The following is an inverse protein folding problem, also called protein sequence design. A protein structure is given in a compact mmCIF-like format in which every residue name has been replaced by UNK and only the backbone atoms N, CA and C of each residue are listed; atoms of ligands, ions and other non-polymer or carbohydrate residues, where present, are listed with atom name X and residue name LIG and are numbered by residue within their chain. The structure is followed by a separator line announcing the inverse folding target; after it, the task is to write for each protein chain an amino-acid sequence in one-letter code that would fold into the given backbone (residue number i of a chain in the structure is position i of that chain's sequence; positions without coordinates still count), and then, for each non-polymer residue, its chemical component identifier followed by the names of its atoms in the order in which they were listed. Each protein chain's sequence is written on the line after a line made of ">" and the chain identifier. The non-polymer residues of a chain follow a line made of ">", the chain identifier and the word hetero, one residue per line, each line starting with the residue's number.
data_IF_074109819311
#
_entry.id   IF_074109819311
#
_cell.length_a   1.000
_cell.length_b   1.000
_cell.length_c   1.000
_cell.angle_alpha   90.00
_cell.angle_beta   90.00
_cell.angle_gamma   90.00
#
_symmetry.space_group_name_H-M   'P 1'
#
loop_
_entity.id
_entity.type
_entity.pdbx_description
1 polymer ?
#
# COMPACT_ATOMS: atom_id res chain seq x y z
N UNK A 1 19.55 4.52 2.44
CA UNK A 1 19.40 6.44 2.67
C UNK A 1 18.61 6.71 4.22
N UNK A 2 19.68 7.54 4.88
CA UNK A 2 18.77 8.17 6.26
C UNK A 2 17.37 8.06 5.91
N UNK A 3 16.71 7.82 7.07
CA UNK A 3 15.12 8.33 7.52
C UNK A 3 15.46 9.03 8.84
N UNK A 4 14.91 10.37 8.43
CA UNK A 4 14.90 11.49 9.82
C UNK A 4 13.42 11.33 10.04
N UNK A 5 12.82 10.97 11.53
CA UNK A 5 12.14 11.05 12.47
C UNK A 5 11.73 12.00 12.93
N UNK A 6 10.68 12.89 12.46
CA UNK A 6 10.54 14.19 13.87
C UNK A 6 10.30 13.54 15.21
N UNK A 7 10.34 14.01 16.49
CA UNK A 7 9.30 13.37 17.85
C UNK A 7 7.83 14.36 17.34
N UNK A 8 7.26 13.49 17.83
CA UNK A 8 5.75 13.53 18.02
C UNK A 8 5.81 14.67 19.05
N UNK A 9 4.91 16.14 17.93
CA UNK A 9 3.94 16.83 19.21
C UNK A 9 2.69 17.21 19.09
N UNK A 10 1.97 17.37 20.03
CA UNK A 10 0.92 17.74 20.81
C UNK A 10 0.42 18.82 20.49
N UNK A 11 -0.83 19.24 19.13
CA UNK A 11 -1.42 20.03 18.81
C UNK A 11 -2.25 20.96 19.97
N UNK A 12 -2.69 22.06 19.45
CA UNK A 12 -3.89 22.48 20.68
C UNK A 12 -5.16 21.80 20.89
N UNK A 13 -5.58 20.91 19.18
CA UNK A 13 -7.24 20.55 19.22
C UNK A 13 -6.79 19.04 19.79
N UNK A 14 -5.77 18.88 20.08
CA UNK A 14 -5.73 17.43 20.84
C UNK A 14 -4.93 16.20 20.13
N UNK A 15 -4.87 16.28 18.89
CA UNK A 15 -4.18 15.58 18.29
C UNK A 15 -2.76 15.57 18.26
N UNK A 16 -2.26 14.50 17.98
CA UNK A 16 -0.47 14.27 17.59
C UNK A 16 -0.18 14.51 16.26
N UNK A 17 1.26 15.37 16.24
CA UNK A 17 1.88 15.53 14.32
C UNK A 17 2.89 15.22 14.57
N UNK A 18 3.67 14.35 13.31
CA UNK A 18 5.21 14.77 13.59
C UNK A 18 5.22 14.46 12.01
N UNK A 19 6.88 15.15 11.46
CA UNK A 19 7.12 14.36 9.91
C UNK A 19 8.32 13.70 10.06
N UNK A 20 8.35 13.47 8.87
CA UNK A 20 9.39 12.25 8.56
C UNK A 20 10.14 12.79 7.42
N UNK A 21 11.05 12.52 7.05
CA UNK A 21 11.94 12.75 5.65
C UNK A 21 12.91 11.46 5.29
N UNK A 22 12.62 11.35 4.36
CA UNK A 22 13.35 9.93 3.28
C UNK A 22 13.40 10.07 2.39
N UNK A 23 14.25 9.21 1.66
CA UNK A 23 14.62 8.86 0.01
C UNK A 23 13.99 7.49 -0.10
N UNK A 24 13.24 7.48 -1.21
CA UNK A 24 12.45 6.17 -1.92
C UNK A 24 13.35 6.14 -2.92
N UNK A 25 13.23 4.45 -3.46
CA UNK A 25 13.60 4.26 -4.81
C UNK A 25 12.66 4.01 -5.77
N UNK A 26 12.53 4.73 -7.03
CA UNK A 26 11.65 4.64 -8.12
C UNK A 26 12.07 3.48 -9.07
N UNK A 27 11.35 2.70 -9.41
CA UNK A 27 11.29 1.72 -10.67
C UNK A 27 10.66 2.04 -11.79
N UNK A 28 10.72 3.83 -12.37
CA UNK A 28 9.60 4.42 -13.08
C UNK A 28 11.11 4.73 -14.20
N UNK A 29 11.07 4.23 -15.32
CA UNK A 29 12.28 4.16 -16.50
C UNK A 29 12.10 6.01 -17.19
N UNK A 30 10.71 6.39 -16.39
CA UNK A 30 11.08 8.25 -17.05
C UNK A 30 11.03 9.03 -16.03
N UNK A 31 11.10 8.40 -14.72
CA UNK A 31 11.53 9.26 -13.35
C UNK A 31 12.96 9.34 -13.14
N UNK A 32 13.59 10.21 -11.88
CA UNK A 32 14.76 9.75 -11.53
C UNK A 32 14.96 8.63 -10.50
N UNK A 33 15.82 7.75 -10.74
CA UNK A 33 16.05 6.79 -10.05
C UNK A 33 15.72 6.77 -8.54
N UNK A 34 15.34 8.04 -7.67
CA UNK A 34 15.49 8.20 -6.52
C UNK A 34 14.49 9.69 -6.39
N UNK A 35 13.61 9.66 -5.47
CA UNK A 35 12.70 10.73 -4.93
C UNK A 35 12.95 10.98 -3.55
N UNK A 36 13.00 12.34 -3.27
CA UNK A 36 12.90 12.97 -1.79
C UNK A 36 11.44 12.73 -1.32
N UNK A 37 11.58 12.45 -0.15
CA UNK A 37 9.92 12.34 0.54
C UNK A 37 9.49 13.30 1.97
N UNK A 38 8.70 13.89 1.80
CA UNK A 38 8.32 14.54 3.02
C UNK A 38 6.79 13.81 3.63
N UNK A 39 6.67 13.39 4.93
CA UNK A 39 5.55 12.78 5.28
C UNK A 39 5.12 13.09 6.74
N UNK A 40 3.95 14.35 6.71
CA UNK A 40 3.58 14.42 7.58
C UNK A 40 2.30 13.79 8.05
N UNK A 41 2.55 12.96 9.26
CA UNK A 41 1.87 12.05 10.23
C UNK A 41 0.67 12.68 11.20
N UNK A 42 -0.23 12.56 11.23
CA UNK A 42 -1.50 13.15 12.52
C UNK A 42 -1.97 11.78 13.02
N UNK A 43 -1.42 11.53 14.68
CA UNK A 43 -2.11 10.55 14.91
C UNK A 43 -3.75 11.44 15.66
N UNK A 44 -4.61 10.89 15.27
CA UNK A 44 -5.81 11.29 16.19
C UNK A 44 -5.60 11.05 17.77
N UNK A 45 -6.58 12.64 18.36
CA UNK A 45 -6.92 12.51 19.66
C UNK A 45 -7.60 11.31 20.26
N UNK A 46 -8.38 10.98 19.95
CA UNK A 46 -9.11 9.22 19.49
C UNK A 46 -8.40 8.48 19.52
N UNK A 47 -7.39 8.55 19.25
CA UNK A 47 -6.34 7.37 19.44
C UNK A 47 -6.39 6.68 21.48
N UNK A 48 -6.20 5.97 21.14
CA UNK A 48 -6.38 5.29 23.13
C UNK A 48 -5.19 4.28 22.52
N UNK A 49 -4.28 4.30 23.83
CA UNK A 49 -2.54 3.83 23.36
C UNK A 49 -2.80 2.09 24.33
N UNK A 50 -2.39 0.83 23.59
CA UNK A 50 -2.69 -0.27 23.56
C UNK A 50 -3.93 -0.80 23.12
N UNK A 51 -4.79 0.11 22.93
CA UNK A 51 -6.18 -0.03 22.61
C UNK A 51 -6.52 0.37 20.60
N UNK A 52 -6.31 1.22 20.26
CA UNK A 52 -6.69 2.14 18.64
C UNK A 52 -6.03 2.73 18.65
N UNK A 53 -5.15 2.89 17.37
CA UNK A 53 -4.52 4.46 16.87
C UNK A 53 -5.09 4.49 15.07
N UNK A 54 -5.17 5.93 15.07
CA UNK A 54 -5.55 5.99 14.14
C UNK A 54 -4.73 7.28 13.34
N UNK A 55 -3.95 7.51 12.42
CA UNK A 55 -2.73 8.14 12.11
C UNK A 55 -2.92 8.02 10.50
N UNK A 56 -3.29 9.04 10.24
CA UNK A 56 -3.73 9.97 8.84
C UNK A 56 -1.82 10.63 8.16
N UNK A 57 -1.29 9.88 7.54
CA UNK A 57 -0.19 10.21 6.92
C UNK A 57 -0.13 11.24 5.20
N UNK A 58 -0.08 12.27 5.26
CA UNK A 58 0.27 13.34 4.10
C UNK A 58 1.81 13.19 3.72
N UNK A 59 1.84 12.29 2.48
CA UNK A 59 2.94 11.90 1.78
C UNK A 59 3.30 12.85 0.64
N UNK A 60 3.97 13.80 0.54
CA UNK A 60 4.56 14.64 -0.92
C UNK A 60 5.35 14.40 -0.98
N UNK A 61 5.97 13.65 -2.21
CA UNK A 61 6.68 12.51 -2.96
C UNK A 61 7.40 13.74 -4.31
N UNK A 62 8.79 14.57 -3.49
CA UNK A 62 9.46 15.30 -4.55
C UNK A 62 10.29 15.01 -5.88
N UNK A 63 10.60 15.57 -6.36
CA UNK A 63 11.62 14.96 -7.42
C UNK A 63 10.77 14.31 -8.99
N UNK A 64 9.41 14.01 -8.43
CA UNK A 64 8.86 13.04 -9.51
C UNK A 64 8.53 14.01 -10.99
N UNK A 65 8.03 13.65 -11.99
CA UNK A 65 7.27 14.26 -12.94
C UNK A 65 6.19 14.61 -12.15
N UNK A 66 5.50 15.68 -12.34
CA UNK A 66 3.98 16.24 -12.17
C UNK A 66 3.66 16.40 -10.20
N UNK A 67 4.97 16.16 -9.50
CA UNK A 67 4.86 16.31 -8.35
C UNK A 67 3.84 17.27 -7.18
N UNK A 68 3.61 18.55 -8.28
CA UNK A 68 3.11 19.78 -7.76
C UNK A 68 1.62 19.55 -8.06
N UNK A 69 1.24 18.19 -8.87
CA UNK A 69 -0.25 17.85 -9.10
C UNK A 69 -0.63 17.15 -7.92
N UNK A 70 0.07 16.54 -7.40
CA UNK A 70 -0.80 15.43 -6.23
C UNK A 70 0.21 15.47 -5.15
N UNK A 71 -0.68 14.67 -4.30
CA UNK A 71 -0.20 13.84 -3.12
C UNK A 71 -0.97 12.95 -2.67
N UNK A 72 -0.43 12.29 -1.66
CA UNK A 72 -0.87 11.08 -1.06
C UNK A 72 -1.25 11.43 0.10
N UNK A 73 -2.53 10.25 0.99
CA UNK A 73 -2.99 10.49 1.79
C UNK A 73 -3.37 9.31 2.59
N UNK A 74 -2.42 8.52 3.37
CA UNK A 74 -3.30 7.44 3.72
C UNK A 74 -3.62 7.36 5.47
N UNK A 75 -4.58 6.44 5.41
CA UNK A 75 -4.97 6.37 6.82
C UNK A 75 -5.00 4.74 7.34
N UNK A 76 -3.96 5.01 8.40
CA UNK A 76 -3.20 3.75 9.13
C UNK A 76 -4.89 3.66 10.27
N UNK A 77 -4.91 2.11 10.22
CA UNK A 77 -6.16 2.02 11.51
C UNK A 77 -5.83 0.67 12.10
N UNK A 78 -5.02 0.98 13.20
CA UNK A 78 -4.78 0.03 13.88
C UNK A 78 -5.43 -0.59 15.44
N UNK A 79 -6.00 -1.48 15.52
CA UNK A 79 -6.80 -2.29 16.35
C UNK A 79 -6.76 -3.12 16.72
N UNK A 80 -6.07 -2.98 18.65
CA UNK A 80 -6.27 -4.33 19.25
C UNK A 80 -7.47 -5.40 18.86
N UNK A 81 -7.11 -6.69 18.79
CA UNK A 81 -8.37 -7.60 18.73
C UNK A 81 -7.90 -8.94 19.66
N UNK A 82 -6.85 -8.85 20.04
CA UNK A 82 -6.23 -9.82 21.49
C UNK A 82 -5.46 -9.21 21.99
N UNK A 83 -4.31 -9.92 22.82
CA UNK A 83 -3.66 -9.06 24.01
C UNK A 83 -2.02 -9.45 23.04
N UNK A 84 -1.73 -9.58 22.07
CA UNK A 84 -0.52 -9.76 21.39
C UNK A 84 -1.21 -10.31 19.68
N UNK A 85 -2.62 -9.63 19.63
CA UNK A 85 -2.96 -9.85 17.87
C UNK A 85 -3.91 -7.92 17.80
N UNK A 86 -3.44 -7.09 16.88
CA UNK A 86 -4.20 -6.77 16.59
C UNK A 86 -4.01 -6.78 14.71
N UNK A 87 -5.47 -5.73 14.57
CA UNK A 87 -5.91 -5.42 13.07
C UNK A 87 -5.43 -4.37 12.37
N UNK A 88 -4.62 -4.39 11.41
CA UNK A 88 -4.07 -3.12 10.78
C UNK A 88 -5.12 -3.26 9.60
N UNK A 89 -5.40 -1.70 8.98
CA UNK A 89 -5.93 -1.64 8.12
C UNK A 89 -5.50 -0.37 7.32
N UNK A 90 -5.79 -0.21 6.17
CA UNK A 90 -4.69 1.69 5.99
C UNK A 90 -5.54 1.48 4.31
N UNK A 91 -5.88 2.72 4.23
CA UNK A 91 -6.64 3.15 3.29
C UNK A 91 -5.93 4.20 2.79
N UNK A 92 -5.76 4.05 1.29
CA UNK A 92 -4.83 5.58 0.21
C UNK A 92 -5.91 5.97 -0.22
N UNK A 93 -5.48 7.51 -0.62
CA UNK A 93 -6.38 8.53 -1.41
C UNK A 93 -5.15 8.89 -1.86
N UNK A 94 -5.22 9.23 -3.23
CA UNK A 94 -4.61 9.95 -4.51
C UNK A 94 -5.62 11.27 -4.93
N UNK A 95 -4.57 12.28 -4.31
CA UNK A 95 -5.28 13.98 -3.97
C UNK A 95 -4.54 14.61 -4.96
N UNK A 96 -5.53 15.62 -5.93
CA UNK A 96 -4.95 16.30 -6.95
C UNK A 96 -4.81 17.90 -6.66
N UNK A 97 -3.71 18.32 -6.18
CA UNK A 97 -3.92 19.76 -6.02
C UNK A 97 -4.07 20.91 -7.25
N UNK A 98 -3.66 20.73 -8.79
CA UNK A 98 -4.11 20.91 -9.71
C UNK A 98 -4.55 19.53 -10.63
N UNK A 99 -6.00 20.20 -11.44
CA UNK A 99 -6.80 19.16 -12.12
C UNK A 99 -6.06 18.54 -13.32
N UNK A 100 -5.66 17.50 -13.61
CA UNK A 100 -4.53 17.38 -14.80
C UNK A 100 -5.33 16.70 -16.36
N UNK A 101 -5.30 17.37 -17.08
CA UNK A 101 -5.43 16.62 -18.37
C UNK A 101 -5.42 15.12 -18.22
N UNK A 102 -6.29 14.84 -19.30
CA UNK A 102 -6.62 13.21 -19.57
C UNK A 102 -5.01 12.40 -19.49
N UNK A 103 -4.56 13.09 -20.29
CA UNK A 103 -3.23 12.07 -20.54
C UNK A 103 -2.53 12.04 -19.24
N UNK A 104 -1.87 13.24 -18.45
CA UNK A 104 -1.48 13.61 -17.53
C UNK A 104 -2.20 12.42 -16.08
N UNK A 105 -3.38 12.98 -16.31
CA UNK A 105 -4.06 11.99 -14.91
C UNK A 105 -4.13 10.61 -15.25
N UNK A 106 -3.86 10.25 -16.71
CA UNK A 106 -3.93 8.44 -16.20
C UNK A 106 -2.04 7.97 -16.06
N UNK A 107 -1.30 8.99 -16.70
CA UNK A 107 0.16 8.57 -16.67
C UNK A 107 0.51 8.90 -14.78
N UNK A 108 -0.05 10.01 -14.23
CA UNK A 108 -0.28 10.41 -12.54
C UNK A 108 -0.60 8.74 -12.30
N UNK A 109 -1.98 8.22 -12.20
CA UNK A 109 -2.87 7.28 -11.49
C UNK A 109 -1.94 5.77 -11.96
N UNK A 110 -1.70 5.61 -13.42
CA UNK A 110 -1.11 4.59 -13.65
C UNK A 110 0.33 4.16 -12.39
N UNK A 111 1.30 4.84 -12.73
CA UNK A 111 2.27 4.87 -11.47
C UNK A 111 2.44 4.80 -10.47
N UNK A 112 1.18 5.64 -9.32
CA UNK A 112 0.54 6.19 -8.56
C UNK A 112 0.36 4.33 -8.05
N UNK A 113 -1.03 3.82 -8.34
CA UNK A 113 -1.03 3.31 -8.02
C UNK A 113 -0.38 1.35 -8.15
N UNK A 114 0.23 1.00 -9.21
CA UNK A 114 1.54 0.35 -9.10
C UNK A 114 2.41 0.47 -8.16
N UNK A 115 3.09 2.14 -8.05
CA UNK A 115 3.83 1.89 -6.80
C UNK A 115 3.00 1.31 -5.57
N UNK A 116 1.95 1.97 -5.06
CA UNK A 116 1.36 1.58 -4.11
C UNK A 116 1.25 0.41 -4.11
N UNK A 117 0.48 -0.48 -4.28
CA UNK A 117 0.57 -1.98 -4.61
C UNK A 117 1.80 -2.86 -4.16
N UNK A 118 2.48 -2.22 -5.36
CA UNK A 118 3.99 -2.71 -4.82
C UNK A 118 4.70 -2.47 -3.16
N UNK A 119 4.48 -1.44 -2.70
CA UNK A 119 4.62 -0.84 -1.39
C UNK A 119 3.82 -1.71 -0.61
N UNK A 120 2.29 -2.08 -0.41
CA UNK A 120 1.98 -2.75 0.58
C UNK A 120 1.97 -4.16 0.76
N UNK A 121 2.49 -4.74 -0.71
CA UNK A 121 2.70 -6.32 -0.70
C UNK A 121 3.63 -6.37 0.14
N UNK A 122 5.02 -5.62 -0.32
CA UNK A 122 6.22 -6.00 0.76
C UNK A 122 5.85 -5.38 2.05
N UNK A 123 4.66 -4.68 2.68
CA UNK A 123 4.70 -3.96 3.93
C UNK A 123 3.77 -5.78 4.58
N UNK A 124 2.90 -6.01 3.89
CA UNK A 124 2.31 -7.25 4.28
C UNK A 124 3.22 -8.43 4.45
N UNK A 125 3.96 -8.68 3.32
CA UNK A 125 4.98 -9.78 3.61
C UNK A 125 5.82 -9.56 5.08
N UNK A 126 6.51 -8.46 5.08
CA UNK A 126 7.41 -7.83 6.37
C UNK A 126 6.41 -8.15 7.70
N UNK A 127 5.61 -7.81 7.64
CA UNK A 127 4.94 -7.98 8.80
C UNK A 127 4.20 -9.46 9.17
N UNK A 128 3.93 -9.96 8.18
CA UNK A 128 3.73 -11.50 7.95
C UNK A 128 5.05 -12.23 8.84
N UNK A 129 6.16 -11.72 8.25
CA UNK A 129 7.68 -12.76 8.65
C UNK A 129 7.54 -11.99 10.11
N UNK A 130 7.96 -10.72 10.06
CA UNK A 130 7.53 -9.99 11.52
C UNK A 130 7.06 -10.94 12.57
N UNK A 131 5.52 -11.41 12.47
CA UNK A 131 4.81 -12.17 12.55
C UNK A 131 4.98 -13.56 13.54
N UNK A 132 5.57 -14.14 12.27
CA UNK A 132 5.80 -15.64 12.36
C UNK A 132 7.19 -15.73 13.20
N UNK A 133 8.30 -14.82 13.07
CA UNK A 133 9.07 -14.66 14.10
C UNK A 133 9.19 -15.00 15.18
N UNK A 134 8.27 -14.04 15.65
CA UNK A 134 7.53 -13.35 16.93
C UNK A 134 7.40 -14.97 17.84
N UNK A 135 6.02 -15.06 16.90
CA UNK A 135 5.66 -16.55 17.52
C UNK A 135 6.39 -17.82 17.62
N UNK A 136 7.51 -17.90 16.70
CA UNK A 136 8.59 -18.64 17.09
C UNK A 136 9.53 -18.09 18.08
N UNK A 137 9.62 -17.32 18.17
CA UNK A 137 10.91 -17.18 20.01
C UNK A 137 9.87 -17.11 21.10
N UNK A 138 8.77 -16.89 20.98
CA UNK A 138 7.92 -17.07 22.11
C UNK A 138 7.18 -18.70 22.48
N UNK A 139 7.02 -19.45 21.12
CA UNK A 139 7.26 -20.84 21.52
C UNK A 139 8.70 -21.29 21.58
N UNK A 140 9.59 -20.79 21.66
CA UNK A 140 11.11 -21.36 22.25
C UNK A 140 11.00 -21.02 23.56
N UNK A 141 10.33 -20.10 24.10
CA UNK A 141 10.78 -19.59 25.72
C UNK A 141 9.87 -20.44 26.32
N UNK A 142 8.83 -21.21 26.11
CA UNK A 142 7.89 -22.19 26.74
C UNK A 142 8.77 -23.70 27.30
N UNK A 143 9.41 -23.39 28.40
CA UNK A 143 10.12 -24.20 29.04
C UNK A 143 9.40 -25.98 29.13
N UNK A 144 10.08 -27.06 27.89
CA UNK A 144 9.79 -28.25 28.07
C UNK A 144 11.16 -28.82 28.59
N UNK A 145 11.79 -28.82 29.85
CA UNK A 145 12.57 -29.62 30.27
C UNK A 145 11.77 -30.74 31.24
N UNK A 146 11.28 -31.75 30.07
CA UNK A 146 11.41 -32.76 30.29
C UNK A 146 12.78 -33.66 30.73
N UNK A 147 13.08 -33.81 31.86
CA UNK A 147 13.85 -34.22 32.56
C UNK A 147 13.55 -36.05 32.11
N UNK A 148 14.43 -36.50 31.77
CA UNK A 148 14.02 -38.02 31.47
C UNK A 148 15.11 -38.07 33.07
N UNK A 149 13.70 -39.27 34.11
CA UNK A 149 13.91 -39.91 35.23
C UNK A 149 13.36 -41.36 34.82
N UNK A 150 14.26 -42.08 34.06
CA UNK A 150 14.11 -43.89 35.06
C UNK A 150 13.52 -43.41 35.93
N UNK A 151 12.21 -44.40 36.23
CA UNK A 151 12.56 -45.02 37.30
C UNK A 151 11.69 -46.64 37.58
N UNK A 152 12.63 -48.01 37.43
CA UNK A 152 11.74 -49.20 37.34
C UNK A 152 10.74 -49.54 38.97
N UNK A 153 10.05 -50.20 38.51
CA UNK A 153 9.90 -51.79 39.00
C UNK A 153 9.61 -51.96 40.53
N UNK A 154 8.36 -51.33 41.11
CA UNK A 154 7.92 -52.86 42.09
C UNK A 154 6.60 -52.90 42.26
N UNK A 155 5.99 -54.39 42.53
CA UNK A 155 4.73 -54.73 42.50
C UNK A 155 4.36 -54.97 44.65
N UNK A 156 3.27 -54.96 44.95
CA UNK A 156 2.47 -55.38 46.18
C UNK A 156 1.39 -55.99 46.04
N UNK A 157 0.85 -56.75 46.21
CA UNK A 157 -0.63 -56.76 46.40
C UNK A 157 -1.38 -57.03 47.90
N UNK A 158 -2.26 -56.69 48.36
CA UNK A 158 -3.47 -57.63 49.20
C UNK A 158 -4.56 -56.99 49.77
N UNK A 159 -5.62 -57.65 49.74
CA UNK A 159 -6.65 -57.14 49.93
C UNK A 159 -7.37 -57.23 51.13
N UNK A 160 -8.56 -57.30 51.77
CA UNK A 160 -9.60 -57.63 52.33
C UNK A 160 -10.24 -56.48 53.10
N UNK A 161 -11.07 -56.19 52.36
CA UNK A 161 -13.04 -56.75 52.01
C UNK A 161 -13.62 -56.76 53.46
N UNK A 162 -14.57 -56.07 54.14
CA UNK A 162 -15.92 -56.15 54.99
C UNK A 162 -17.17 -55.11 54.24
N UNK A 163 -17.74 -55.37 53.63
CA UNK A 163 -19.27 -55.65 54.05
C UNK A 163 -20.46 -54.84 54.45
N UNK A 164 -20.73 -54.00 53.08
CA UNK A 164 -22.41 -54.16 53.40
C UNK A 164 -23.01 -54.04 51.74
N UNK A 165 -24.28 -54.31 51.51
CA UNK A 165 -24.81 -54.71 50.41
C UNK A 165 -26.29 -54.13 50.31
N UNK A 166 -27.03 -54.13 48.97
CA UNK A 166 -26.86 -53.03 47.82
C UNK A 166 -27.93 -52.22 47.31
N UNK A 167 -27.95 -51.64 46.46
CA UNK A 167 -29.08 -51.03 45.32
C UNK A 167 -30.01 -50.20 45.43
N UNK A 168 -30.69 -48.90 44.81
CA UNK A 168 -30.62 -49.01 43.50
C UNK A 168 -30.83 -47.60 43.26
N UNK A 169 -30.25 -46.55 42.37
CA UNK A 169 -29.97 -46.54 40.64
C UNK A 169 -29.21 -45.29 40.88
N UNK A 170 -27.88 -45.75 39.92
CA UNK A 170 -27.36 -46.31 38.56
C UNK A 170 -28.14 -44.62 37.76
N UNK A 171 -27.00 -43.49 37.09
CA UNK A 171 -26.47 -44.17 35.89
C UNK A 171 -25.66 -42.76 35.49
N UNK A 172 -24.33 -43.22 35.80
CA UNK A 172 -23.02 -42.41 34.73
C UNK A 172 -22.62 -41.13 34.97
N UNK A 173 -20.98 -41.29 35.60
CA UNK A 173 -20.43 -40.67 35.78
C UNK A 173 -19.29 -40.04 33.96
N UNK A 174 -18.16 -39.57 33.59
CA UNK A 174 -17.79 -38.79 34.45
C UNK A 174 -17.01 -37.18 34.77
N UNK A 175 -15.93 -37.26 35.43
CA UNK A 175 -14.89 -36.04 35.72
C UNK A 175 -14.60 -35.76 34.50
N UNK A 176 -14.51 -34.83 33.54
CA UNK A 176 -13.03 -34.11 32.89
C UNK A 176 -13.26 -32.84 33.47
N UNK A 177 -12.13 -31.45 33.46
CA UNK A 177 -12.11 -30.36 33.02
C UNK A 177 -11.20 -30.59 31.95
N UNK A 178 -12.03 -29.49 31.29
CA UNK A 178 -11.19 -28.92 30.04
C UNK A 178 -11.71 -27.09 29.45
N UNK A 179 -10.81 -26.70 29.89
CA UNK A 179 -10.51 -25.65 29.05
C UNK A 179 -11.31 -24.69 28.27
N UNK A 180 -11.70 -23.27 28.98
CA UNK A 180 -11.70 -22.01 28.10
C UNK A 180 -12.13 -22.72 26.66
N UNK A 181 -13.31 -23.21 26.42
CA UNK A 181 -13.28 -22.71 24.57
C UNK A 181 -15.49 -22.83 24.88
N UNK A 182 -16.10 -21.84 25.58
CA UNK A 182 -17.12 -21.51 25.60
C UNK A 182 -17.26 -19.92 25.20
N UNK A 183 -16.73 -19.27 24.18
CA UNK A 183 -17.15 -17.83 23.10
C UNK A 183 -17.22 -18.36 21.59
N UNK A 184 -17.92 -19.22 21.08
CA UNK A 184 -18.28 -19.66 19.93
C UNK A 184 -19.58 -19.97 19.42
N UNK A 185 -20.30 -19.77 20.06
CA UNK A 185 -21.46 -19.58 19.16
C UNK A 185 -22.43 -18.32 19.54
N UNK A 186 -22.67 -17.24 19.02
CA UNK A 186 -23.39 -16.66 18.47
C UNK A 186 -23.31 -15.69 17.16
N UNK A 187 -23.84 -16.77 15.78
CA UNK A 187 -24.43 -16.20 14.77
C UNK A 187 -25.08 -14.92 14.35
N UNK A 188 -24.42 -14.03 13.87
CA UNK A 188 -25.58 -12.94 13.07
C UNK A 188 -25.07 -13.15 11.63
N UNK A 189 -25.00 -14.25 11.35
CA UNK A 189 -25.48 -13.71 9.51
C UNK A 189 -25.18 -12.51 9.54
N UNK A 190 -24.69 -11.79 8.10
CA UNK A 190 -25.09 -10.80 7.88
C UNK A 190 -24.25 -11.21 6.52
N UNK A 191 -25.50 -10.75 5.21
CA UNK A 191 -25.01 -11.66 4.08
C UNK A 191 -23.64 -10.23 2.75
N UNK A 192 -22.97 -10.66 2.52
CA UNK A 192 -22.00 -10.21 1.61
C UNK A 192 -20.93 -11.50 1.30
N UNK A 193 -21.16 -12.29 0.73
CA UNK A 193 -20.16 -12.78 -0.04
C UNK A 193 -20.08 -12.65 -1.29
N UNK A 194 -18.84 -12.15 -1.35
CA UNK A 194 -18.48 -11.85 -2.96
C UNK A 194 -16.94 -12.78 -2.75
N UNK A 195 -17.09 -13.94 -2.92
CA UNK A 195 -15.74 -14.82 -3.03
C UNK A 195 -14.50 -14.92 -3.94
N UNK A 196 -14.08 -13.64 -4.59
CA UNK A 196 -13.41 -13.40 -5.66
C UNK A 196 -12.00 -14.52 -5.26
N UNK A 197 -12.25 -15.32 -5.94
CA UNK A 197 -11.48 -16.77 -6.13
C UNK A 197 -9.84 -16.23 -6.78
N UNK A 198 -9.09 -16.29 -5.65
CA UNK A 198 -6.92 -16.37 -6.89
C UNK A 198 -6.83 -16.92 -7.18
N UNK A 199 -6.63 -16.61 -8.90
CA UNK A 199 -5.81 -17.40 -9.48
C UNK A 199 -4.85 -16.61 -9.42
N UNK A 200 -3.50 -17.58 -9.24
CA UNK A 200 -2.05 -16.69 -9.25
C UNK A 200 -2.28 -16.81 -11.05
N UNK A 201 -2.00 -15.42 -11.36
CA UNK A 201 -1.32 -14.93 -12.89
C UNK A 201 0.04 -14.77 -12.95
N UNK A 202 0.98 -15.30 -13.39
CA UNK A 202 2.19 -15.32 -13.49
C UNK A 202 2.56 -13.91 -13.99
N UNK A 203 3.26 -13.23 -13.59
CA UNK A 203 3.91 -12.01 -13.20
C UNK A 203 4.86 -12.11 -14.67
N UNK A 204 4.58 -10.67 -15.91
CA UNK A 204 5.40 -10.69 -16.52
C UNK A 204 5.99 -9.31 -17.07
N UNK A 205 7.13 -9.59 -16.10
CA UNK A 205 8.00 -8.25 -16.36
C UNK A 205 8.02 -7.50 -18.03
N UNK A 206 7.96 -7.92 -18.56
CA UNK A 206 8.01 -7.80 -20.27
C UNK A 206 6.99 -6.73 -20.31
N UNK A 207 5.50 -6.91 -19.79
CA UNK A 207 4.87 -5.63 -20.44
C UNK A 207 5.16 -3.91 -19.91
N UNK A 208 5.78 -4.32 -19.05
CA UNK A 208 5.80 -2.72 -18.64
C UNK A 208 7.27 -2.07 -19.41
N UNK A 209 7.90 -2.94 -20.01
CA UNK A 209 9.02 -1.84 -21.00
C UNK A 209 8.07 -2.04 -22.52
N UNK A 210 7.52 -2.80 -22.78
CA UNK A 210 6.97 -2.72 -24.14
C UNK A 210 5.63 -1.60 -24.05
N UNK A 211 4.54 -1.69 -23.12
CA UNK A 211 4.20 -0.34 -22.92
C UNK A 211 4.99 1.39 -22.95
N UNK A 212 6.21 1.43 -22.30
CA UNK A 212 6.82 2.29 -22.41
C UNK A 212 7.57 2.29 -24.03
N UNK A 213 7.87 1.65 -24.91
CA UNK A 213 8.24 1.78 -25.68
C UNK A 213 6.67 2.13 -26.81
N UNK A 214 6.06 1.14 -26.76
CA UNK A 214 4.67 1.64 -27.30
C UNK A 214 4.56 3.22 -27.16
N UNK A 215 4.54 3.83 -25.68
CA UNK A 215 3.90 5.11 -25.67
C UNK A 215 4.98 5.67 -26.47
N UNK A 216 6.70 5.36 -26.22
CA UNK A 216 7.15 6.64 -27.14
C UNK A 216 7.08 6.43 -28.51
N UNK A 217 7.21 5.15 -29.33
CA UNK A 217 6.24 5.69 -30.76
C UNK A 217 5.92 6.18 -30.77
N UNK A 218 4.34 6.53 -29.89
CA UNK A 218 3.09 7.47 -30.18
C UNK A 218 3.64 8.63 -29.75
N UNK A 219 4.28 9.11 -29.14
CA UNK A 219 5.30 10.38 -28.67
C UNK A 219 6.35 10.62 -29.73
N UNK A 220 6.78 9.94 -30.28
CA UNK A 220 7.88 10.53 -31.67
C UNK A 220 7.05 10.39 -32.62
N UNK A 221 5.97 9.61 -33.18
CA UNK A 221 5.03 9.94 -34.08
C UNK A 221 4.24 11.51 -34.34
N UNK A 222 3.60 11.78 -32.75
CA UNK A 222 3.08 13.01 -32.75
C UNK A 222 3.91 14.28 -33.22
N UNK A 223 5.49 13.70 -32.49
CA UNK A 223 6.49 14.95 -32.83
C UNK A 223 6.84 15.12 -33.95
N UNK A 224 6.74 14.16 -34.85
CA UNK A 224 7.48 14.41 -36.08
C UNK A 224 5.96 14.91 -36.89
N UNK A 225 4.98 14.78 -36.52
CA UNK A 225 3.65 14.92 -37.47
C UNK A 225 3.18 16.81 -36.91
N UNK A 226 3.70 16.99 -35.35
CA UNK A 226 3.80 18.42 -35.11
C UNK A 226 5.24 19.38 -35.97
N UNK A 227 6.08 18.86 -36.43
CA UNK A 227 7.42 18.78 -37.36
C UNK A 227 6.86 19.36 -38.37
N UNK A 228 6.32 18.75 -39.21
CA UNK A 228 5.55 18.42 -40.26
C UNK A 228 4.05 19.77 -40.32
N UNK A 229 3.84 20.17 -39.46
CA UNK A 229 2.63 20.80 -39.57
C UNK A 229 3.63 22.38 -39.49
N UNK A 230 4.21 22.04 -38.33
CA UNK A 230 4.96 23.65 -38.32
C UNK A 230 6.21 24.00 -39.66
N UNK A 231 6.60 23.04 -39.86
CA UNK A 231 7.36 23.30 -41.47
C UNK A 231 6.29 23.86 -42.32
N UNK A 232 5.30 23.04 -42.85
CA UNK A 232 3.94 23.75 -43.30
C UNK A 232 3.83 25.02 -42.82
N UNK A 233 3.30 25.27 -42.04
CA UNK A 233 2.59 27.11 -41.33
C UNK A 233 4.16 27.38 -41.83
N UNK A 234 5.34 27.26 -41.70
CA UNK A 234 6.76 28.30 -42.07
C UNK A 234 6.19 28.21 -43.88
N UNK A 235 6.16 27.33 -44.63
CA UNK A 235 5.87 27.14 -45.90
C UNK A 235 4.91 27.90 -46.39
N UNK A 236 3.43 28.09 -45.90
CA UNK A 236 2.78 29.00 -46.10
C UNK A 236 3.00 30.33 -45.68
N UNK A 237 3.90 30.80 -44.75
CA UNK A 237 4.10 32.05 -44.11
C UNK A 237 4.96 32.30 -44.96
N UNK A 238 6.26 31.64 -45.84
CA UNK A 238 6.73 31.87 -46.54
C UNK A 238 6.15 31.94 -48.19
N UNK A 239 5.42 31.64 -48.49
CA UNK A 239 4.19 31.66 -49.81
C UNK A 239 3.77 32.88 -49.90
N UNK A 240 2.72 33.37 -48.40
CA UNK A 240 1.91 34.43 -48.32
C UNK A 240 3.33 35.47 -48.80
N UNK A 241 4.59 35.61 -47.80
CA UNK A 241 5.76 36.55 -48.29
C UNK A 241 6.26 36.97 -49.33
N UNK A 242 5.85 36.52 -50.00
CA UNK A 242 6.78 35.89 -51.55
C UNK A 242 5.39 36.46 -52.07
N UNK A 243 4.01 35.54 -52.24
CA UNK A 243 2.84 37.15 -52.92
C UNK A 243 2.78 38.04 -52.65
N UNK A 244 3.18 38.63 -50.85
CA UNK A 244 2.64 39.88 -50.60
C UNK A 244 3.96 40.72 -51.66
N UNK A 245 5.22 40.59 -51.71
CA UNK A 245 6.34 41.05 -51.88
C UNK A 245 6.36 41.42 -53.52
N UNK A 246 5.77 40.50 -54.03
CA UNK A 246 5.91 40.55 -55.63
C UNK A 246 4.51 41.11 -56.16
N UNK A 247 3.01 41.52 -55.20
CA UNK A 247 1.80 42.37 -55.06
C UNK A 247 2.77 43.56 -55.20
N UNK A 248 3.43 43.87 -54.28
CA UNK A 248 4.32 45.32 -54.02
C UNK A 248 4.83 45.83 -55.02
N UNK A 249 5.73 45.06 -55.26
CA UNK A 249 6.48 45.63 -57.16
C UNK A 249 5.96 46.05 -57.93
N UNK A 250 5.15 44.93 -58.16
CA UNK A 250 3.81 45.63 -58.82
C UNK A 250 3.21 46.15 -59.18
N UNK A 251 2.42 47.01 -57.75
CA UNK A 251 2.29 48.58 -57.48
C UNK A 251 3.52 49.74 -57.65
N UNK A 252 4.62 49.01 -57.47
CA UNK A 252 5.52 49.99 -57.53
C UNK A 252 6.02 50.49 -59.25
N UNK A 253 6.18 49.53 -60.01
CA UNK A 253 6.28 49.61 -61.06
C UNK A 253 4.85 50.66 -61.86
N UNK A 254 3.79 50.32 -61.19
CA UNK A 254 2.62 51.28 -61.87
C UNK A 254 2.78 52.82 -61.92
N UNK A 255 3.59 53.12 -60.27
CA UNK A 255 3.53 54.25 -59.97
C UNK A 255 4.16 55.07 -60.70
N UNK A 256 5.21 54.22 -61.47
CA UNK A 256 6.42 54.88 -62.04
C UNK A 256 6.24 55.64 -63.44
N UNK A 257 5.21 54.88 -64.21
CA UNK A 257 4.55 54.81 -65.52
C UNK A 257 3.73 56.72 -65.87
N UNK A 258 3.25 57.07 -64.57
CA UNK A 258 2.39 58.45 -64.58
C UNK A 258 3.67 60.06 -64.39
#
# INVERSE_FOLDING_TARGET
>A
SDIIFHPWKKEENGNQTRVILYTITLTNPLAPKTATVTETQTMYKASQESECYVIDAEVLTHDVPYHDYFYTINRYTLTRVARNKSRLRVSTELRYRKQPWGLVKSFIEKNFWSGLEDYFRHLESELTKTESTYLAEVHRQSPKEKVSKQSTVRRRKRAHAHLRVPHLEEVLSPVTTPTDEEVAHRIKHVAGSTQTRHIPEDSPSGFHLQSVSKLLLVISFVLVLLVILNMMLFYKLWMLEYTTQTLTAWQGLRLQER
#
